data_IF_106139703857
#
_entry.id   IF_106139703857
#
_cell.length_a   1.000
_cell.length_b   1.000
_cell.length_c   1.000
_cell.angle_alpha   90.00
_cell.angle_beta   90.00
_cell.angle_gamma   90.00
#
_symmetry.space_group_name_H-M   'P 1'
#
loop_
_entity.id
_entity.type
_entity.pdbx_description
1 polymer ?
#
# COMPACT_ATOMS: atom_id res chain seq x y z
N UNK A 1 -17.54 21.78 -4.10
CA UNK A 1 -18.09 20.91 -2.74
C UNK A 1 -18.70 19.85 -2.76
N UNK A 2 -17.33 18.91 -2.75
CA UNK A 2 -17.31 17.54 -2.55
C UNK A 2 -17.83 16.78 -1.34
N UNK A 3 -18.72 16.42 -0.91
CA UNK A 3 -19.41 16.29 0.21
C UNK A 3 -18.58 14.98 1.00
N UNK A 4 -18.07 15.56 2.09
CA UNK A 4 -17.14 15.25 3.34
C UNK A 4 -17.97 13.26 3.88
N UNK A 5 -19.30 13.98 4.09
CA UNK A 5 -20.38 13.30 4.42
C UNK A 5 -20.26 12.04 3.68
N UNK A 6 -19.26 11.57 2.66
CA UNK A 6 -19.73 10.13 2.36
C UNK A 6 -18.26 9.46 1.95
N UNK A 7 -17.66 10.21 2.54
CA UNK A 7 -16.33 9.55 2.82
C UNK A 7 -15.99 8.92 4.35
N UNK A 8 -15.20 7.53 4.19
CA UNK A 8 -15.09 6.45 5.58
C UNK A 8 -13.10 6.77 5.62
N UNK A 9 -13.03 7.69 6.96
CA UNK A 9 -11.90 6.98 7.12
C UNK A 9 -11.54 6.14 7.91
N UNK A 10 -10.72 5.60 7.18
CA UNK A 10 -10.17 3.91 7.49
C UNK A 10 -8.18 4.51 8.28
N UNK A 11 -7.77 3.41 8.90
CA UNK A 11 -6.78 3.79 9.56
C UNK A 11 -5.51 2.77 8.98
N UNK A 12 -6.05 1.54 8.35
CA UNK A 12 -5.27 0.65 8.02
C UNK A 12 -6.08 0.04 7.16
N UNK A 13 -5.19 -0.55 5.59
CA UNK A 13 -5.97 -1.23 4.42
C UNK A 13 -6.69 -2.51 4.68
N UNK A 14 -6.56 -3.51 5.93
CA UNK A 14 -7.28 -3.92 6.21
C UNK A 14 -8.35 -3.72 6.96
N UNK A 15 -8.49 -3.00 7.14
CA UNK A 15 -9.91 -2.19 7.53
C UNK A 15 -10.90 -1.94 6.27
N UNK A 16 -9.99 -1.03 5.41
CA UNK A 16 -10.65 -1.00 4.19
C UNK A 16 -10.97 -2.17 3.41
N UNK A 17 -10.35 -2.96 3.50
CA UNK A 17 -10.89 -4.58 2.76
C UNK A 17 -12.15 -5.21 3.64
N UNK A 18 -12.19 -4.94 4.38
CA UNK A 18 -13.11 -5.55 5.34
C UNK A 18 -14.80 -5.12 5.12
N UNK A 19 -14.42 -3.30 4.84
CA UNK A 19 -15.40 -2.80 4.59
C UNK A 19 -16.00 -3.17 3.15
N UNK A 20 -15.18 -3.12 2.31
CA UNK A 20 -15.27 -3.38 0.53
C UNK A 20 -15.93 -4.68 0.37
N UNK A 21 -15.49 -5.93 1.62
CA UNK A 21 -15.86 -7.23 1.62
C UNK A 21 -17.23 -7.15 2.47
N UNK A 22 -17.71 -6.57 2.82
CA UNK A 22 -18.84 -6.35 3.87
C UNK A 22 -19.82 -5.41 2.88
N UNK A 23 -19.65 -5.21 1.61
CA UNK A 23 -20.39 -4.13 0.83
C UNK A 23 -20.47 -2.87 1.11
N UNK A 24 -19.45 -2.32 2.10
CA UNK A 24 -19.39 -0.83 2.39
C UNK A 24 -18.64 0.36 0.89
N UNK A 25 -19.05 0.25 -0.33
CA UNK A 25 -18.62 0.70 -1.21
C UNK A 25 -17.31 0.43 -2.25
N UNK A 26 -16.43 0.84 -2.21
CA UNK A 26 -15.13 0.71 -2.82
C UNK A 26 -14.06 1.75 -2.26
N UNK A 27 -12.63 1.12 -2.79
CA UNK A 27 -11.59 2.47 -2.36
C UNK A 27 -10.21 1.84 -2.97
N UNK A 28 -9.18 3.29 -3.03
CA UNK A 28 -8.76 3.33 -3.69
C UNK A 28 -7.28 2.85 -2.86
N UNK A 29 -6.91 1.64 -3.06
CA UNK A 29 -5.59 1.05 -1.96
C UNK A 29 -4.39 0.79 -3.11
N UNK A 30 -3.51 0.53 -2.49
CA UNK A 30 -2.04 0.53 -3.03
C UNK A 30 -2.04 -1.16 -3.38
N UNK A 31 -1.43 -0.83 -4.70
CA UNK A 31 -1.41 -2.76 -5.65
C UNK A 31 -0.85 -3.62 -5.10
N UNK A 32 0.41 -3.19 -4.08
CA UNK A 32 0.85 -4.44 -3.36
C UNK A 32 -0.11 -4.89 -1.96
N UNK A 33 -0.88 -3.68 -1.63
CA UNK A 33 -1.89 -4.51 -0.48
C UNK A 33 -3.07 -4.85 -1.58
N UNK A 34 -3.54 -4.49 -2.42
CA UNK A 34 -4.79 -5.33 -2.92
C UNK A 34 -4.26 -6.94 -3.38
N UNK A 35 -3.31 -7.07 -4.10
CA UNK A 35 -3.14 -8.37 -4.63
C UNK A 35 -3.26 -9.69 -3.61
N UNK A 36 -3.96 -10.38 -4.39
CA UNK A 36 -4.34 -11.83 -3.91
C UNK A 36 -5.62 -11.86 -2.87
N UNK A 37 -6.69 -10.41 -3.01
CA UNK A 37 -7.60 -10.72 -1.68
C UNK A 37 -8.50 -11.67 -2.64
N UNK A 38 -8.93 -12.97 -2.17
CA UNK A 38 -10.00 -13.76 -2.53
C UNK A 38 -11.71 -12.82 -2.42
N UNK A 39 -12.26 -12.54 -3.27
CA UNK A 39 -13.99 -12.05 -3.07
C UNK A 39 -13.99 -10.88 -3.50
N UNK A 40 -12.72 -10.45 -4.36
CA UNK A 40 -12.79 -8.42 -4.20
C UNK A 40 -12.34 -9.26 -5.64
N UNK A 41 -13.22 -7.62 -7.05
CA UNK A 41 -12.53 -7.39 -8.32
C UNK A 41 -11.78 -6.31 -7.92
N UNK A 42 -10.38 -6.29 -8.50
CA UNK A 42 -10.00 -5.76 -8.51
C UNK A 42 -9.09 -4.64 -9.95
N UNK A 43 -9.29 -3.33 -9.98
CA UNK A 43 -9.31 -2.25 -10.90
C UNK A 43 -7.76 -1.63 -11.21
N UNK A 44 -7.48 -2.16 -12.07
CA UNK A 44 -5.53 -1.16 -12.14
C UNK A 44 -6.05 0.12 -12.87
N UNK A 45 -5.52 0.95 -11.67
CA UNK A 45 -5.92 2.73 -12.06
C UNK A 45 -4.28 3.50 -12.80
N UNK A 46 -4.91 2.94 -14.31
CA UNK A 46 -3.66 3.44 -15.13
C UNK A 46 -2.80 4.86 -14.75
N UNK A 47 -3.34 5.54 -13.90
CA UNK A 47 -2.89 7.17 -14.28
C UNK A 47 -2.74 7.13 -12.38
N UNK A 48 -2.60 6.29 -11.75
CA UNK A 48 -2.57 7.00 -10.30
C UNK A 48 -1.17 7.27 -9.81
N UNK A 49 -0.82 8.01 -9.37
CA UNK A 49 0.87 8.28 -8.65
C UNK A 49 0.99 7.03 -8.00
N UNK A 50 2.44 6.72 -9.35
CA UNK A 50 3.49 5.49 -8.49
C UNK A 50 3.60 5.55 -7.17
N UNK A 51 3.47 5.04 -5.93
CA UNK A 51 3.31 4.60 -4.45
C UNK A 51 4.74 4.26 -4.69
N UNK A 52 5.84 5.31 -4.10
CA UNK A 52 6.48 5.31 -4.02
C UNK A 52 6.90 4.24 -2.78
N UNK A 53 7.73 3.24 -2.96
CA UNK A 53 8.26 2.43 -1.84
C UNK A 53 9.55 2.32 -1.43
N UNK A 54 9.68 2.33 -0.13
CA UNK A 54 11.24 2.86 -0.03
C UNK A 54 11.66 2.36 1.56
N UNK A 55 12.98 1.59 1.82
CA UNK A 55 13.19 1.59 3.43
C UNK A 55 13.87 3.10 3.64
N UNK A 56 12.94 3.29 4.52
CA UNK A 56 13.31 4.40 5.52
C UNK A 56 14.52 4.23 6.46
N UNK A 57 15.54 4.65 6.40
CA UNK A 57 16.79 4.33 7.15
C UNK A 57 17.21 5.53 7.95
N UNK A 58 17.71 5.94 9.02
CA UNK A 58 18.32 6.73 9.64
C UNK A 58 20.06 7.45 8.51
N UNK A 59 20.03 8.12 8.62
CA UNK A 59 21.29 8.49 7.32
C UNK A 59 22.73 8.13 7.99
N UNK A 60 22.96 7.82 9.43
CA UNK A 60 23.84 7.75 10.40
C UNK A 60 24.22 5.90 10.67
N UNK A 61 22.76 5.47 10.29
CA UNK A 61 22.80 3.97 10.63
C UNK A 61 23.87 2.92 9.86
N UNK A 62 24.69 2.37 10.44
CA UNK A 62 25.48 1.86 9.45
C UNK A 62 25.99 0.35 10.75
N UNK A 63 25.69 -0.81 9.94
CA UNK A 63 26.10 -2.31 10.52
C UNK A 63 26.00 -2.76 9.07
N UNK A 64 27.11 -4.40 9.29
CA UNK A 64 26.80 -5.14 8.35
C UNK A 64 24.81 -6.08 7.84
N UNK A 65 24.43 -5.65 9.09
CA UNK A 65 23.22 -6.61 8.48
C UNK A 65 22.64 -5.24 8.04
N UNK A 66 22.92 -3.68 8.15
CA UNK A 66 21.61 -3.23 7.29
C UNK A 66 22.75 -3.16 5.50
N UNK A 67 23.66 -3.15 5.76
CA UNK A 67 24.19 -3.28 4.38
C UNK A 67 23.76 -4.56 3.29
N UNK A 68 24.02 -5.76 4.31
CA UNK A 68 23.11 -6.92 3.35
C UNK A 68 21.71 -6.77 3.40
N UNK A 69 20.57 -5.94 4.10
CA UNK A 69 19.80 -5.75 3.81
C UNK A 69 19.33 -4.87 2.42
N UNK A 70 20.06 -3.75 2.87
CA UNK A 70 19.88 -3.00 1.52
C UNK A 70 20.80 -3.52 0.05
N UNK A 71 21.66 -4.70 -0.10
CA UNK A 71 21.72 -5.76 -1.48
C UNK A 71 21.09 -6.37 -1.50
N UNK A 72 20.23 -7.04 -0.86
CA UNK A 72 19.39 -7.95 -1.21
C UNK A 72 18.20 -7.19 -1.43
N UNK A 73 17.68 -5.86 -1.03
CA UNK A 73 16.78 -5.21 -1.35
C UNK A 73 16.56 -4.56 -2.50
N UNK A 74 17.83 -3.83 -3.11
CA UNK A 74 18.58 -3.72 -4.49
C UNK A 74 17.88 -4.48 -5.15
N UNK A 75 18.27 -5.60 -5.12
CA UNK A 75 18.40 -6.72 -6.24
C UNK A 75 16.89 -7.38 -6.53
N UNK A 76 15.75 -6.92 -5.18
CA UNK A 76 14.86 -7.99 -5.22
C UNK A 76 13.92 -6.68 -5.97
N UNK A 77 14.23 -5.61 -5.85
CA UNK A 77 13.07 -4.34 -6.07
C UNK A 77 13.47 -3.24 -6.88
N UNK A 78 15.08 -3.39 -7.19
CA UNK A 78 15.27 -2.16 -7.61
C UNK A 78 15.94 -2.22 -9.04
#
# INVERSE_FOLDING_TARGET
RTDEAYLTRCLTTSEVVCLVKAGFGYALVPSIAAGGISGLAVLPWRGAPGIEYGAYIRADAKSDALEGFLAAARVAYG
#
